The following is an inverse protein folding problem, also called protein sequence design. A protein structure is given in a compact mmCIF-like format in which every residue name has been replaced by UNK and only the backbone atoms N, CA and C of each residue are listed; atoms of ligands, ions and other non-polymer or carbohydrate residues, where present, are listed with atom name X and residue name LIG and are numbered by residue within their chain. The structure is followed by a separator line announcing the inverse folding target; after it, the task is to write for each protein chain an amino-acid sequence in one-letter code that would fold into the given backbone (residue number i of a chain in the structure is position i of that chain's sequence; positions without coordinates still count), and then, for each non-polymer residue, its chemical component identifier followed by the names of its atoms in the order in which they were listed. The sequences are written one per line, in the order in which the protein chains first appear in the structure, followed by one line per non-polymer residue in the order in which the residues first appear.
data_IF_718256682630
#
_entry.id   IF_718256682630
#
_cell.length_a   1.000
_cell.length_b   1.000
_cell.length_c   1.000
_cell.angle_alpha   90.00
_cell.angle_beta   90.00
_cell.angle_gamma   90.00
#
_symmetry.space_group_name_H-M   'P 1'
#
loop_
_entity.id
_entity.type
_entity.pdbx_description
1 polymer ?
#
# COMPACT_ATOMS: atom_id res chain seq x y z
N UNK A 1 27.67 -7.39 1.83
CA UNK A 1 27.66 -7.15 3.28
C UNK A 1 25.66 -7.58 3.07
N UNK A 2 25.76 -8.71 4.05
CA UNK A 2 24.71 -9.23 4.22
C UNK A 2 23.20 -8.30 4.97
N UNK A 3 22.16 -7.98 4.78
CA UNK A 3 21.09 -6.41 5.28
C UNK A 3 20.66 -7.01 6.64
N UNK A 4 20.62 -5.87 7.41
CA UNK A 4 20.23 -6.35 8.86
C UNK A 4 18.93 -7.21 8.91
N UNK A 5 17.92 -7.36 7.92
CA UNK A 5 17.00 -8.29 7.70
C UNK A 5 17.35 -9.53 7.26
N UNK A 6 18.19 -9.94 6.44
CA UNK A 6 19.07 -10.95 6.03
C UNK A 6 19.35 -11.74 7.56
N UNK A 7 20.40 -10.78 8.42
CA UNK A 7 20.46 -11.64 9.80
C UNK A 7 20.13 -11.84 10.32
N UNK A 8 18.61 -11.32 10.46
CA UNK A 8 17.34 -11.69 11.39
C UNK A 8 16.88 -12.68 10.91
N UNK A 9 16.66 -12.75 10.03
CA UNK A 9 16.40 -14.30 9.36
C UNK A 9 16.87 -15.49 9.59
N UNK A 10 18.56 -15.14 9.09
CA UNK A 10 18.97 -16.49 9.44
C UNK A 10 18.97 -16.87 11.00
N UNK A 11 19.27 -16.07 12.02
CA UNK A 11 18.93 -15.92 13.23
C UNK A 11 17.63 -16.90 13.72
N UNK A 12 17.03 -16.73 13.03
CA UNK A 12 15.55 -17.36 13.71
C UNK A 12 14.86 -18.12 12.87
N UNK A 13 15.60 -18.45 11.80
CA UNK A 13 14.81 -20.28 10.97
C UNK A 13 15.28 -20.74 11.57
N UNK A 14 16.60 -20.76 12.45
CA UNK A 14 16.33 -22.45 13.11
C UNK A 14 15.69 -22.48 14.18
N UNK A 15 14.51 -21.85 15.03
CA UNK A 15 13.56 -21.76 15.88
C UNK A 15 12.32 -22.47 14.64
N UNK A 16 11.89 -22.12 13.66
CA UNK A 16 10.87 -22.62 12.66
C UNK A 16 10.84 -23.87 12.40
N UNK A 17 10.17 -24.65 12.40
CA UNK A 17 9.62 -25.92 11.61
C UNK A 17 9.35 -25.70 10.40
N UNK A 18 9.95 -26.82 9.36
CA UNK A 18 10.45 -26.80 7.89
C UNK A 18 8.83 -26.83 7.51
N UNK A 19 7.31 -26.91 8.23
CA UNK A 19 6.73 -26.80 7.18
C UNK A 19 5.83 -24.96 7.47
N UNK A 20 6.35 -24.19 8.91
CA UNK A 20 6.10 -23.22 9.15
C UNK A 20 7.01 -22.24 7.90
N UNK A 21 8.47 -22.90 7.52
CA UNK A 21 8.92 -22.19 6.64
C UNK A 21 8.59 -22.41 5.00
N UNK A 22 8.00 -23.46 4.70
CA UNK A 22 7.70 -23.73 3.69
C UNK A 22 6.13 -22.65 3.42
N UNK A 23 5.32 -23.19 4.28
CA UNK A 23 4.53 -21.73 4.55
C UNK A 23 4.46 -20.06 3.71
N UNK A 24 5.94 -19.77 4.39
CA UNK A 24 6.22 -18.83 4.60
C UNK A 24 6.76 -18.28 3.00
N UNK A 25 7.49 -19.24 2.15
CA UNK A 25 8.27 -19.22 0.81
C UNK A 25 7.01 -19.35 -0.27
N UNK A 26 5.88 -19.98 0.40
CA UNK A 26 4.58 -20.04 -0.85
C UNK A 26 4.09 -18.76 -0.41
N UNK A 27 3.98 -18.18 0.87
CA UNK A 27 2.74 -16.66 0.64
C UNK A 27 3.06 -15.89 0.08
N UNK A 28 4.96 -16.14 0.30
CA UNK A 28 5.82 -14.98 -0.27
C UNK A 28 6.18 -14.96 -2.28
N UNK A 29 5.90 -15.81 -2.72
CA UNK A 29 5.71 -16.53 -3.87
C UNK A 29 4.96 -15.72 -4.91
N UNK A 30 3.49 -15.69 -3.72
CA UNK A 30 2.26 -15.45 -4.08
C UNK A 30 2.23 -13.20 -4.06
N UNK A 31 3.52 -12.80 -3.63
CA UNK A 31 3.33 -11.43 -3.14
C UNK A 31 4.07 -10.63 -4.62
N UNK A 32 2.93 -9.30 -5.17
CA UNK A 32 3.42 -8.43 -5.85
C UNK A 32 3.76 -7.11 -5.08
N UNK A 33 4.88 -6.12 -5.96
CA UNK A 33 5.07 -4.96 -6.44
C UNK A 33 4.72 -4.52 -7.52
N UNK A 34 3.89 -5.03 -8.38
CA UNK A 34 3.44 -4.62 -9.96
C UNK A 34 2.41 -3.87 -9.57
N UNK A 35 1.54 -4.11 -8.61
CA UNK A 35 0.21 -3.07 -7.85
C UNK A 35 0.60 -2.41 -6.49
N UNK A 36 0.31 -1.56 -6.65
CA UNK A 36 0.69 -0.93 -5.04
C UNK A 36 -0.51 0.18 -4.95
N UNK A 37 -1.07 -0.26 -3.57
CA UNK A 37 -2.41 0.88 -3.09
C UNK A 37 -1.99 2.27 -2.12
N UNK A 38 -2.42 3.24 -2.47
CA UNK A 38 -2.53 4.97 -1.83
C UNK A 38 -3.49 4.98 -1.38
N UNK A 39 -3.77 5.73 0.26
CA UNK A 39 -4.71 5.61 0.62
C UNK A 39 -4.34 7.29 1.50
N UNK A 40 -5.25 8.26 0.84
CA UNK A 40 -5.29 9.88 0.87
C UNK A 40 -5.96 9.97 2.18
N UNK A 41 -5.49 10.49 2.96
CA UNK A 41 -6.68 10.94 4.09
C UNK A 41 -7.63 9.95 4.57
N UNK A 42 -7.64 8.78 4.44
CA UNK A 42 -8.51 8.13 4.71
C UNK A 42 -9.35 8.34 6.32
N UNK A 43 -10.31 8.94 6.26
CA UNK A 43 -11.03 9.67 7.36
C UNK A 43 -11.53 8.14 8.56
N UNK A 44 -11.88 7.57 8.23
CA UNK A 44 -12.02 5.82 9.26
C UNK A 44 -11.14 5.09 8.88
N UNK A 45 -10.00 4.81 10.21
CA UNK A 45 -8.94 4.13 9.78
C UNK A 45 -9.71 2.25 10.02
N UNK A 46 -11.02 2.22 10.43
CA UNK A 46 -11.29 0.73 10.00
C UNK A 46 -11.44 1.15 8.01
N UNK A 47 -11.76 2.09 7.63
CA UNK A 47 -12.01 1.77 5.88
C UNK A 47 -10.42 1.45 5.72
N UNK A 48 -9.37 2.05 5.91
CA UNK A 48 -8.05 1.81 5.65
C UNK A 48 -7.17 0.35 6.18
N UNK A 49 -7.90 -0.21 7.20
CA UNK A 49 -7.44 -1.80 7.78
C UNK A 49 -8.31 -2.42 6.85
N UNK A 50 -9.23 -2.24 6.32
CA UNK A 50 -9.86 -3.22 5.72
C UNK A 50 -9.72 -3.18 4.31
N UNK A 51 -8.85 -2.15 3.05
CA UNK A 51 -8.44 -2.42 2.29
C UNK A 51 -7.27 -2.91 2.69
N UNK A 52 -6.41 -2.69 3.64
CA UNK A 52 -4.89 -3.16 3.56
C UNK A 52 -5.31 -4.75 3.67
N UNK A 53 -6.60 -5.56 4.14
CA UNK A 53 -7.03 -6.57 4.34
C UNK A 53 -6.98 -7.37 3.11
N UNK A 54 -7.56 -6.24 2.12
CA UNK A 54 -7.90 -7.28 0.78
C UNK A 54 -6.39 -6.64 -0.02
N UNK A 55 -5.81 -6.35 0.34
CA UNK A 55 -4.18 -6.06 -0.19
C UNK A 55 -3.51 -7.08 0.76
N UNK A 56 -3.44 -7.32 1.19
CA UNK A 56 -3.14 -8.52 2.10
C UNK A 56 -3.50 -10.32 1.65
N UNK A 57 -5.04 -10.33 1.38
CA UNK A 57 -5.33 -11.62 0.72
C UNK A 57 -5.13 -11.89 -0.96
N UNK A 58 -5.11 -10.45 -1.27
CA UNK A 58 -4.53 -10.09 -2.70
C UNK A 58 -3.26 -10.40 -3.54
N UNK A 59 -2.44 -10.84 -2.28
CA UNK A 59 -0.70 -10.54 -2.35
C UNK A 59 -0.39 -9.11 -2.89
N UNK A 60 -0.92 -8.10 -2.63
CA UNK A 60 -0.27 -6.51 -2.87
C UNK A 60 0.59 -6.49 -1.63
N UNK A 61 1.78 -6.10 -2.06
CA UNK A 61 2.99 -6.44 -0.82
C UNK A 61 3.10 -4.68 -0.45
N UNK A 62 3.07 -3.33 -1.25
CA UNK A 62 2.95 -2.22 -0.71
C UNK A 62 1.92 -1.41 -0.83
N UNK A 63 1.77 -0.55 0.43
CA UNK A 63 0.51 0.08 1.11
C UNK A 63 0.99 1.50 1.65
N UNK A 64 0.83 2.63 0.57
CA UNK A 64 0.86 3.99 0.67
C UNK A 64 -0.09 4.82 1.79
N UNK A 65 0.32 5.25 3.05
CA UNK A 65 -0.51 6.16 3.70
C UNK A 65 -0.56 7.62 3.80
N UNK A 66 -1.03 8.28 3.33
CA UNK A 66 -1.37 9.67 2.68
C UNK A 66 -1.67 10.04 4.49
N UNK A 67 -1.05 10.82 5.43
CA UNK A 67 -1.84 11.37 6.83
C UNK A 67 -1.67 12.80 6.91
N UNK A 68 -1.85 13.06 6.00
CA UNK A 68 -1.47 14.31 6.38
C UNK A 68 -2.76 15.32 7.13
N UNK A 69 -4.14 15.49 7.02
CA UNK A 69 -5.16 15.47 7.69
C UNK A 69 -5.48 14.54 8.87
N UNK A 70 -5.99 13.40 8.54
CA UNK A 70 -6.30 12.11 9.19
C UNK A 70 -5.43 11.51 9.49
N UNK A 71 -5.05 11.17 10.77
CA UNK A 71 -3.98 10.39 11.07
C UNK A 71 -4.57 9.00 10.89
N UNK A 72 -3.88 7.41 10.48
CA UNK A 72 -4.13 6.31 10.49
C UNK A 72 -4.08 5.91 12.24
N UNK A 73 -5.01 5.01 12.16
CA UNK A 73 -4.90 4.40 13.91
C UNK A 73 -4.64 3.05 14.30
N UNK A 74 -3.84 2.63 14.00
CA UNK A 74 -3.87 0.61 14.44
C UNK A 74 -4.97 0.14 15.08
N UNK A 75 -5.65 -0.43 14.52
CA UNK A 75 -6.94 -1.28 15.46
C UNK A 75 -6.70 -2.56 15.05
N UNK A 76 -6.22 -3.61 16.49
CA UNK A 76 -6.08 -4.58 16.34
C UNK A 76 -6.96 -5.51 15.64
N UNK A 77 -8.58 -5.56 16.57
CA UNK A 77 -9.44 -6.07 16.22
C UNK A 77 -10.36 -5.66 14.95
N UNK A 78 -9.68 -4.69 14.31
CA UNK A 78 -10.07 -4.77 12.41
C UNK A 78 -8.88 -5.63 11.84
N UNK A 79 -7.60 -5.25 12.02
CA UNK A 79 -6.70 -5.02 11.00
C UNK A 79 -6.28 -6.81 11.33
N UNK A 80 -6.90 -7.56 12.42
CA UNK A 80 -6.36 -9.33 12.59
C UNK A 80 -4.83 -8.96 11.79
N UNK A 81 -3.90 -8.28 12.65
CA UNK A 81 -1.92 -8.61 12.75
C UNK A 81 -1.67 -8.14 10.77
N UNK A 82 -2.46 -8.04 9.82
CA UNK A 82 -2.29 -7.26 8.57
C UNK A 82 -1.61 -6.60 8.45
N UNK A 83 -1.24 -5.69 8.90
CA UNK A 83 -0.43 -4.70 8.82
C UNK A 83 0.99 -5.16 9.15
N UNK A 84 1.32 -6.11 9.22
CA UNK A 84 2.42 -6.86 10.09
C UNK A 84 3.09 -7.45 8.67
N UNK A 85 2.40 -7.77 7.64
CA UNK A 85 2.76 -8.72 6.73
C UNK A 85 2.73 -7.50 5.15
N UNK A 86 2.42 -6.20 5.42
CA UNK A 86 2.37 -5.46 4.66
C UNK A 86 3.90 -4.34 4.88
N UNK A 87 4.02 -3.98 3.71
CA UNK A 87 4.82 -3.08 3.70
C UNK A 87 4.34 -1.81 3.50
N UNK A 88 4.39 -0.84 4.67
CA UNK A 88 3.55 0.31 4.89
C UNK A 88 4.29 1.57 4.76
N UNK A 89 4.18 2.49 3.77
CA UNK A 89 4.80 3.69 3.59
C UNK A 89 3.51 4.63 4.12
N UNK A 90 4.70 5.37 4.76
CA UNK A 90 3.83 6.51 6.08
C UNK A 90 4.36 7.79 5.89
N UNK A 91 3.12 8.63 4.98
CA UNK A 91 3.62 9.84 5.11
C UNK A 91 3.17 11.14 5.58
N UNK A 92 3.55 11.32 7.05
CA UNK A 92 3.25 12.11 7.70
C UNK A 92 3.89 13.00 8.35
N UNK A 93 3.77 13.86 9.21
CA UNK A 93 4.50 15.08 9.92
C UNK A 93 5.73 15.59 9.13
N UNK A 94 5.44 15.87 7.87
CA UNK A 94 6.44 16.77 6.78
C UNK A 94 5.60 17.79 6.19
N UNK A 95 6.21 18.64 5.37
CA UNK A 95 5.34 19.87 5.21
C UNK A 95 4.64 19.53 3.73
N UNK A 96 4.77 18.18 2.96
CA UNK A 96 4.22 18.13 1.43
C UNK A 96 3.93 16.17 1.90
N UNK A 97 2.99 16.30 2.57
CA UNK A 97 2.59 14.21 2.20
C UNK A 97 2.37 13.95 1.18
N UNK A 98 1.50 14.07 0.53
CA UNK A 98 1.20 14.14 -0.91
C UNK A 98 1.93 14.01 -2.02
N UNK A 99 2.93 15.15 -1.67
CA UNK A 99 4.03 15.30 -2.42
C UNK A 99 5.23 14.22 -2.96
N UNK A 100 5.31 13.98 -1.12
CA UNK A 100 6.51 12.92 -1.04
C UNK A 100 6.00 11.77 -1.42
N UNK A 101 4.75 11.48 -1.28
CA UNK A 101 4.43 10.27 -2.18
C UNK A 101 3.94 10.01 -3.22
N UNK A 102 4.10 11.33 -4.28
CA UNK A 102 4.03 11.07 -5.51
C UNK A 102 5.15 10.92 -6.17
N UNK A 103 6.32 11.75 -5.41
CA UNK A 103 8.14 11.44 -6.02
C UNK A 103 8.28 9.92 -5.38
N UNK A 104 8.37 9.62 -4.35
CA UNK A 104 8.34 8.48 -4.06
C UNK A 104 7.65 6.88 -5.38
N UNK A 105 6.40 7.14 -5.49
CA UNK A 105 5.97 6.44 -6.74
C UNK A 105 6.44 6.52 -7.65
N UNK A 106 7.09 7.66 -8.32
CA UNK A 106 7.79 8.33 -9.86
C UNK A 106 8.93 7.41 -9.51
N UNK A 107 10.44 7.62 -8.65
CA UNK A 107 11.04 7.13 -8.34
C UNK A 107 11.23 5.63 -8.33
N UNK A 108 10.20 5.07 -8.41
CA UNK A 108 10.18 3.41 -8.12
C UNK A 108 9.46 3.04 -9.54
N UNK A 109 8.96 4.01 -10.47
CA UNK A 109 8.52 3.43 -11.62
C UNK A 109 6.85 3.37 -11.65
N UNK A 110 6.25 4.06 -10.64
CA UNK A 110 4.77 3.60 -10.77
C UNK A 110 3.93 4.63 -11.45
N UNK A 111 3.62 4.03 -12.50
CA UNK A 111 2.22 4.95 -12.94
C UNK A 111 1.07 5.38 -11.99
N UNK A 112 0.42 6.30 -11.50
CA UNK A 112 -0.47 6.86 -10.50
C UNK A 112 -1.75 6.58 -10.92
N UNK A 113 -2.87 5.85 -10.88
CA UNK A 113 -4.54 5.86 -11.30
C UNK A 113 -5.16 6.03 -10.17
N UNK A 114 -5.64 7.35 -10.14
CA UNK A 114 -6.73 7.95 -9.21
C UNK A 114 -7.81 7.18 -9.41
N UNK A 115 -8.69 6.58 -8.92
CA UNK A 115 -9.84 6.63 -8.27
C UNK A 115 -11.16 7.90 -7.90
N UNK A 116 -11.88 8.49 -9.04
CA UNK A 116 -12.44 9.02 -9.42
C UNK A 116 -14.09 8.91 -10.05
N UNK A 117 -15.20 9.56 -9.18
CA UNK A 117 -16.49 9.49 -10.09
C UNK A 117 -16.86 10.76 -10.45
N UNK A 118 -16.06 11.91 -10.34
CA UNK A 118 -16.16 13.23 -11.14
C UNK A 118 -15.72 13.35 -12.26
N UNK A 119 -14.49 12.37 -12.64
CA UNK A 119 -13.80 12.88 -14.06
C UNK A 119 -13.86 11.52 -15.36
N UNK A 120 -14.14 12.03 -16.44
CA UNK A 120 -14.15 11.27 -17.56
C UNK A 120 -12.77 10.67 -17.49
N UNK A 121 -12.77 9.02 -17.35
CA UNK A 121 -11.43 8.12 -17.25
C UNK A 121 -11.49 6.63 -17.68
N UNK A 122 -10.83 5.92 -17.45
CA UNK A 122 -10.89 4.44 -17.99
C UNK A 122 -11.42 3.97 -16.58
N UNK A 123 -12.30 3.01 -17.30
CA UNK A 123 -13.06 1.69 -16.33
C UNK A 123 -11.95 0.98 -15.79
N UNK A 124 -11.95 0.41 -14.99
CA UNK A 124 -11.28 -0.77 -14.09
C UNK A 124 -10.83 -1.87 -15.09
N UNK A 125 -11.56 -2.26 -15.74
CA UNK A 125 -11.40 -3.40 -16.93
C UNK A 125 -10.16 -2.85 -18.12
N UNK A 126 -10.18 -1.47 -18.38
CA UNK A 126 -9.45 -1.16 -19.54
C UNK A 126 -8.12 0.30 -18.97
N UNK A 127 -7.92 0.23 -17.36
CA UNK A 127 -6.52 0.17 -16.57
C UNK A 127 -5.95 -0.47 -17.81
N UNK A 128 -4.25 0.52 -18.44
CA UNK A 128 -3.23 -0.25 -18.36
C UNK A 128 -2.48 -1.13 -17.12
N UNK A 129 -1.88 -2.26 -17.57
CA UNK A 129 -1.17 -3.22 -16.37
C UNK A 129 -0.14 -3.73 -16.84
N UNK A 130 0.65 -3.19 -17.78
CA UNK A 130 1.83 -3.33 -18.27
C UNK A 130 2.87 -2.66 -17.23
N UNK A 131 2.72 -2.08 -16.80
CA UNK A 131 3.46 -0.98 -16.12
C UNK A 131 3.33 -1.39 -14.59
N UNK A 132 4.53 -1.15 -13.55
CA UNK A 132 3.70 -0.94 -12.43
C UNK A 132 2.95 0.11 -11.79
N UNK A 133 1.68 0.01 -11.23
CA UNK A 133 0.59 0.67 -11.11
C UNK A 133 0.21 1.10 -9.30
N UNK A 134 0.11 2.25 -9.33
CA UNK A 134 -0.33 2.81 -7.84
C UNK A 134 -1.56 3.24 -8.02
N UNK A 135 -2.36 2.43 -7.49
CA UNK A 135 -4.14 2.55 -7.33
C UNK A 135 -4.53 3.59 -5.73
N UNK A 136 -4.48 4.45 -6.57
CA UNK A 136 -5.12 5.98 -5.54
C UNK A 136 -7.08 6.10 -4.72
N UNK A 137 -7.17 5.61 -3.74
CA UNK A 137 -8.25 6.16 -3.31
C UNK A 137 -8.37 7.48 -1.98
N UNK A 138 -9.11 7.86 -2.02
CA UNK A 138 -9.06 9.04 -1.37
C UNK A 138 -10.31 8.75 -0.65
N UNK A 139 -10.98 10.06 0.40
CA UNK A 139 -12.05 9.70 1.38
C UNK A 139 -13.35 9.36 0.48
N UNK A 140 -14.25 9.00 1.49
CA UNK A 140 -15.79 9.22 1.20
C UNK A 140 -16.44 9.80 -0.02
N UNK A 141 -15.83 11.17 0.80
CA UNK A 141 -17.12 12.77 0.97
C UNK A 141 -16.21 13.25 -0.34
N UNK A 142 -14.66 13.25 -0.03
CA UNK A 142 -13.91 14.51 -1.02
C UNK A 142 -12.90 13.88 -1.83
N UNK A 143 -13.37 12.40 -2.01
CA UNK A 143 -12.68 11.81 -2.41
C UNK A 143 -11.12 11.86 -2.32
N UNK A 144 -10.05 12.06 -3.69
CA UNK A 144 -8.55 12.37 -3.63
C UNK A 144 -8.43 14.31 -3.47
N UNK A 145 -7.15 14.80 -3.10
CA UNK A 145 -7.16 15.69 -3.55
C UNK A 145 -6.63 16.19 -5.14
N UNK A 146 -6.92 17.26 -5.19
CA UNK A 146 -6.68 17.92 -7.07
C UNK A 146 -5.61 17.82 -7.03
N UNK A 147 -4.37 18.07 -5.97
CA UNK A 147 -3.24 17.97 -6.54
C UNK A 147 -2.78 16.35 -6.85
N UNK A 148 -3.38 15.46 -6.21
CA UNK A 148 -3.02 13.89 -6.64
C UNK A 148 -3.54 13.61 -8.02
N UNK A 149 -5.26 14.22 -8.06
CA UNK A 149 -5.54 14.10 -9.39
C UNK A 149 -4.66 14.65 -10.55
N UNK A 150 -3.90 15.82 -10.23
CA UNK A 150 -3.43 16.45 -11.55
C UNK A 150 -2.11 15.78 -11.38
N UNK A 151 -2.02 14.81 -10.64
CA UNK A 151 -0.35 13.64 -10.80
C UNK A 151 -1.30 12.70 -11.25
N UNK A 152 -2.11 11.96 -11.66
CA UNK A 152 -3.05 10.96 -12.33
C UNK A 152 -2.16 10.86 -13.67
N UNK A 153 -2.39 9.38 -14.05
CA UNK A 153 -1.80 9.04 -15.70
C UNK A 153 -2.99 9.34 -16.51
#
# INVERSE_FOLDING_TARGET
MKSDSDLRYETLLPFLSEERTQRFDAVLKGRTRHLSVVLENIYQSRNASAVMRSCDGMGIQDVHLIEDINPWVYNRGVSKGTPSWLTLHRYKQQPDPTGACIQNLRDRGYRIAVTSPHVDGFNVDDVPIEEPLALVMGTEWKGVSDRMLQQAD
#
